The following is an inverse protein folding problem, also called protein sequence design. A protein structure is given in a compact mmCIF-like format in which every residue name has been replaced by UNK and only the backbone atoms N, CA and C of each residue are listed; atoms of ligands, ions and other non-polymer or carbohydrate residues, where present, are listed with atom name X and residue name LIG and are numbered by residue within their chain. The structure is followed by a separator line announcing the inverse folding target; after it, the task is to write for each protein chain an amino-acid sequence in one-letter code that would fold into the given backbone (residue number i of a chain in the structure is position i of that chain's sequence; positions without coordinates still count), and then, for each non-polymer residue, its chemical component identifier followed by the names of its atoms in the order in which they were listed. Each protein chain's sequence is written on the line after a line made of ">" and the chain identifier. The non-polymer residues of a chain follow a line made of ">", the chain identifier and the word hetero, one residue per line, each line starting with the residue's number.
data_IF_639112101166
#
_entry.id   IF_639112101166
#
_cell.length_a   1.000
_cell.length_b   1.000
_cell.length_c   1.000
_cell.angle_alpha   90.00
_cell.angle_beta   90.00
_cell.angle_gamma   90.00
#
_symmetry.space_group_name_H-M   'P 1'
#
loop_
_entity.id
_entity.type
_entity.pdbx_description
1 polymer ?
#
# COMPACT_ATOMS: atom_id res chain seq x y z
N UNK A 1 -17.41 9.40 4.66
CA UNK A 1 -16.67 9.80 3.78
C UNK A 1 -14.89 9.38 3.76
N UNK A 2 -14.11 10.43 4.52
CA UNK A 2 -12.61 10.22 5.06
C UNK A 2 -12.72 8.73 6.11
N UNK A 3 -14.00 8.58 6.85
CA UNK A 3 -13.91 7.88 8.16
C UNK A 3 -14.03 5.94 7.38
N UNK A 4 -14.90 6.01 6.31
CA UNK A 4 -14.91 4.86 5.59
C UNK A 4 -13.33 4.46 4.74
N UNK A 5 -13.13 5.20 4.25
CA UNK A 5 -11.44 5.02 3.53
C UNK A 5 -10.32 4.43 4.34
N UNK A 6 -10.22 6.06 5.97
CA UNK A 6 -9.49 4.82 6.57
C UNK A 6 -9.44 4.02 7.32
N UNK A 7 -10.59 3.63 7.33
CA UNK A 7 -11.38 2.39 8.70
C UNK A 7 -11.17 1.18 7.13
N UNK A 8 -11.53 1.37 5.98
CA UNK A 8 -11.03 0.30 4.89
C UNK A 8 -9.60 -0.26 5.11
N UNK A 9 -9.13 0.79 5.24
CA UNK A 9 -7.34 0.86 5.10
C UNK A 9 -6.77 0.51 6.10
N UNK A 10 -7.26 0.55 7.42
CA UNK A 10 -6.78 0.40 8.63
C UNK A 10 -7.44 -1.09 9.05
N UNK A 11 -8.38 -1.51 8.60
CA UNK A 11 -8.97 -3.00 8.20
C UNK A 11 -7.89 -3.66 7.28
N UNK A 12 -7.39 -3.84 6.38
CA UNK A 12 -6.76 -4.04 5.75
C UNK A 12 -5.16 -4.25 6.13
N UNK A 13 -5.01 -3.16 6.86
CA UNK A 13 -3.75 -3.12 7.68
C UNK A 13 -3.83 -4.22 8.80
N UNK A 14 -4.87 -4.07 9.40
CA UNK A 14 -5.33 -5.53 10.57
C UNK A 14 -4.76 -6.89 10.28
N UNK A 15 -6.13 -7.07 9.05
CA UNK A 15 -5.80 -8.36 7.97
C UNK A 15 -4.11 -8.88 7.45
N UNK A 16 -4.05 -7.88 7.14
CA UNK A 16 -2.11 -8.11 6.69
C UNK A 16 -1.37 -8.44 8.14
N UNK A 17 -1.35 -7.71 9.17
CA UNK A 17 -0.49 -7.79 10.13
C UNK A 17 -1.29 -9.23 10.92
N UNK A 18 -2.60 -9.65 10.85
CA UNK A 18 -2.76 -10.92 11.13
C UNK A 18 -1.96 -12.17 10.36
N UNK A 19 -2.16 -11.93 9.05
CA UNK A 19 -1.77 -12.98 7.98
C UNK A 19 -0.20 -13.18 8.37
N UNK A 20 0.65 -11.48 8.86
CA UNK A 20 2.08 -11.79 8.52
C UNK A 20 2.57 -12.79 9.89
N UNK A 21 1.60 -12.12 11.21
CA UNK A 21 1.70 -12.96 12.01
C UNK A 21 1.47 -14.36 12.20
N UNK A 22 0.56 -14.80 11.47
CA UNK A 22 0.67 -16.08 11.19
C UNK A 22 2.14 -16.85 10.71
N UNK A 23 2.04 -16.02 9.58
CA UNK A 23 3.11 -16.35 8.68
C UNK A 23 4.69 -16.85 9.62
N UNK A 24 5.11 -15.32 10.28
CA UNK A 24 5.93 -15.98 11.43
C UNK A 24 5.94 -16.66 12.33
N UNK A 25 4.71 -16.98 12.67
CA UNK A 25 4.66 -18.36 13.44
C UNK A 25 4.98 -19.72 12.78
N UNK A 26 4.79 -19.83 11.58
CA UNK A 26 4.90 -21.09 11.24
C UNK A 26 6.13 -21.48 10.01
N UNK A 27 6.69 -20.20 9.82
CA UNK A 27 7.28 -20.48 8.01
C UNK A 27 8.89 -18.99 8.49
N UNK A 28 9.80 -19.70 9.62
CA UNK A 28 11.36 -18.57 9.24
C UNK A 28 11.19 -18.90 8.31
N UNK A 29 10.74 -19.21 7.22
CA UNK A 29 11.70 -19.05 5.68
C UNK A 29 10.83 -17.45 5.34
N UNK A 30 10.55 -16.82 6.10
CA UNK A 30 9.71 -14.96 5.64
C UNK A 30 10.43 -14.20 6.84
N UNK A 31 11.05 -13.13 6.18
CA UNK A 31 11.21 -11.77 6.72
C UNK A 31 9.95 -11.28 7.63
N UNK A 32 10.39 -11.68 8.57
CA UNK A 32 8.79 -10.86 9.08
C UNK A 32 9.26 -9.50 9.25
N UNK A 33 10.08 -9.00 9.45
CA UNK A 33 10.72 -7.73 9.73
C UNK A 33 10.43 -6.67 8.64
N UNK A 34 10.94 -7.44 7.46
CA UNK A 34 10.64 -6.69 6.15
C UNK A 34 8.89 -6.13 5.88
N UNK A 35 8.03 -7.54 6.00
CA UNK A 35 6.86 -7.90 5.79
C UNK A 35 6.23 -6.74 7.29
N UNK A 36 6.59 -6.66 7.66
CA UNK A 36 6.00 -5.48 8.80
C UNK A 36 6.20 -4.03 8.36
N UNK A 37 7.44 -3.56 8.23
CA UNK A 37 7.98 -2.50 7.79
C UNK A 37 7.33 -2.17 6.62
N UNK A 38 6.86 -2.56 5.26
CA UNK A 38 6.23 -2.87 4.02
C UNK A 38 4.56 -2.35 4.35
N UNK A 39 4.17 -3.04 5.53
CA UNK A 39 3.12 -3.02 5.69
C UNK A 39 2.44 -1.55 6.61
N UNK A 40 3.04 -1.00 7.03
CA UNK A 40 3.10 0.39 7.51
C UNK A 40 3.61 1.04 6.67
N UNK A 41 4.61 0.99 5.66
CA UNK A 41 4.91 1.94 4.84
C UNK A 41 3.57 2.09 3.51
N UNK A 42 3.21 1.06 3.36
CA UNK A 42 2.02 0.98 2.85
C UNK A 42 0.68 1.50 2.91
N UNK A 43 0.21 1.49 4.23
CA UNK A 43 -0.64 2.57 4.68
C UNK A 43 0.23 3.71 5.19
N UNK A 44 0.81 4.02 5.62
CA UNK A 44 1.07 5.28 5.39
C UNK A 44 0.99 5.92 3.93
N UNK A 45 1.35 5.58 2.94
CA UNK A 45 0.94 6.11 1.47
C UNK A 45 -0.49 5.93 1.32
N UNK A 46 -1.40 4.90 2.03
CA UNK A 46 -2.72 5.49 1.68
C UNK A 46 -3.26 6.78 2.78
N UNK A 47 -2.27 7.39 2.94
CA UNK A 47 -2.75 8.51 4.10
C UNK A 47 -1.96 9.39 3.21
N UNK A 48 -1.21 9.47 2.86
CA UNK A 48 -0.49 10.19 1.89
C UNK A 48 -1.80 10.80 0.56
N UNK A 49 -1.66 9.32 0.05
CA UNK A 49 -2.68 9.36 -1.06
C UNK A 49 -4.17 10.22 -0.93
N UNK A 50 -4.86 9.98 0.36
CA UNK A 50 -5.84 10.98 0.88
C UNK A 50 -5.82 12.49 0.99
N UNK A 51 -4.42 12.86 1.32
CA UNK A 51 -4.05 14.27 1.46
C UNK A 51 -3.58 14.72 0.01
N UNK A 52 -2.77 13.80 -0.82
CA UNK A 52 -2.65 14.78 -2.31
C UNK A 52 -4.25 14.70 -3.10
N UNK A 53 -5.06 13.72 -2.97
CA UNK A 53 -6.75 13.76 -3.23
C UNK A 53 -7.40 15.17 -2.81
N UNK A 54 -7.22 15.17 -2.05
CA UNK A 54 -7.62 16.58 -1.04
C UNK A 54 -7.47 17.53 -1.11
N UNK A 55 -6.07 17.85 -1.69
CA UNK A 55 -5.58 19.35 -2.34
C UNK A 55 -6.34 19.73 -3.55
N UNK A 56 -6.38 18.93 -4.09
CA UNK A 56 -6.89 18.57 -5.71
C UNK A 56 -8.73 18.81 -5.90
N UNK A 57 -9.42 18.57 -5.09
CA UNK A 57 -10.58 18.14 -4.61
C UNK A 57 -11.71 19.06 -5.73
N UNK A 58 -11.31 20.48 -6.18
CA UNK A 58 -12.08 21.49 -6.21
C UNK A 58 -11.47 22.10 -7.72
N UNK A 59 -10.01 21.75 -8.16
CA UNK A 59 -9.62 22.28 -9.43
C UNK A 59 -9.89 21.56 -10.92
N UNK A 60 -10.71 20.86 -11.57
CA UNK A 60 -11.32 20.00 -12.40
C UNK A 60 -11.18 18.54 -12.00
N UNK A 61 -11.72 17.56 -13.52
CA UNK A 61 -11.87 16.30 -13.53
C UNK A 61 -10.75 16.06 -13.53
N UNK A 62 -9.69 16.58 -14.38
CA UNK A 62 -8.06 16.49 -14.49
C UNK A 62 -7.18 16.58 -13.59
N UNK A 63 -7.39 17.46 -12.61
CA UNK A 63 -6.91 17.59 -11.17
C UNK A 63 -6.86 16.19 -9.82
N UNK A 64 -8.14 15.91 -10.48
CA UNK A 64 -8.55 14.94 -9.83
C UNK A 64 -7.53 13.01 -10.14
N UNK A 65 -7.69 12.87 -11.53
CA UNK A 65 -6.92 11.85 -12.04
C UNK A 65 -5.12 12.27 -12.15
N UNK A 66 -4.87 13.44 -12.18
CA UNK A 66 -3.33 13.69 -11.96
C UNK A 66 -3.13 13.08 -10.61
N UNK A 67 -4.02 13.68 -9.46
CA UNK A 67 -3.68 13.00 -7.97
C UNK A 67 -3.83 11.65 -7.48
N UNK A 68 -4.62 10.98 -8.29
CA UNK A 68 -4.80 9.30 -8.83
C UNK A 68 -3.68 9.08 -8.80
N UNK A 69 -3.20 9.38 -10.33
CA UNK A 69 -2.27 9.07 -10.95
C UNK A 69 -0.64 9.07 -10.29
N UNK A 70 -0.59 10.34 -9.43
CA UNK A 70 0.67 10.54 -8.67
C UNK A 70 0.65 9.73 -7.82
N UNK A 71 -0.62 9.62 -6.49
CA UNK A 71 -0.44 8.59 -5.74
C UNK A 71 0.07 6.98 -5.97
N UNK A 72 -0.69 6.43 -7.31
CA UNK A 72 0.08 5.15 -7.49
C UNK A 72 1.32 5.01 -8.10
N UNK A 73 2.00 6.13 -8.96
CA UNK A 73 2.88 6.13 -9.09
C UNK A 73 4.28 6.29 -8.07
N UNK A 74 3.98 6.86 -6.30
CA UNK A 74 4.42 6.98 -5.61
C UNK A 74 4.33 5.76 -4.89
N UNK A 75 3.55 5.25 -4.68
CA UNK A 75 3.09 3.84 -3.86
C UNK A 75 4.45 2.49 -5.02
N UNK A 76 4.11 2.55 -6.53
CA UNK A 76 5.53 1.82 -7.24
C UNK A 76 6.51 2.59 -6.75
N UNK A 77 7.06 3.79 -6.59
CA UNK A 77 8.78 3.51 -6.28
C UNK A 77 9.35 3.35 -5.33
N UNK A 78 7.99 3.07 -3.71
CA UNK A 78 8.51 3.16 -2.52
C UNK A 78 8.40 1.75 -2.48
N UNK A 79 7.29 1.20 -3.80
CA UNK A 79 7.62 -0.32 -3.01
C UNK A 79 8.71 -0.94 -3.42
N UNK A 80 9.17 -0.67 -4.95
CA UNK A 80 10.24 -0.95 -5.80
C UNK A 80 11.47 -0.36 -4.78
N UNK A 81 11.23 0.67 -4.53
CA UNK A 81 12.90 1.19 -3.18
C UNK A 81 12.77 0.11 -2.03
N UNK A 82 11.60 -0.39 -1.94
CA UNK A 82 11.99 -1.48 -0.39
C UNK A 82 12.38 -2.74 -0.42
N UNK A 83 11.80 -3.16 -1.94
CA UNK A 83 12.13 -4.80 -2.47
C UNK A 83 13.77 -4.45 -2.61
N UNK A 84 14.26 -3.37 -3.13
CA UNK A 84 15.49 -3.36 -3.94
C UNK A 84 16.00 -2.81 -2.26
N UNK A 85 16.19 -2.41 -1.27
CA UNK A 85 16.70 -2.02 0.47
C UNK A 85 17.19 -3.18 0.62
N UNK A 86 15.54 -4.05 0.52
CA UNK A 86 15.56 -5.23 1.31
C UNK A 86 16.42 -6.70 0.27
N UNK A 87 16.44 -6.44 -0.63
CA UNK A 87 17.78 -7.71 -1.49
C UNK A 87 19.13 -7.19 -1.31
N UNK A 88 19.46 -5.58 -0.99
CA UNK A 88 20.52 -5.03 -0.92
C UNK A 88 21.44 -5.30 0.38
N UNK A 89 20.65 -5.13 1.41
CA UNK A 89 20.44 -5.80 2.27
C UNK A 89 20.68 -7.24 2.86
N UNK A 90 20.43 -8.24 2.42
CA UNK A 90 20.06 -9.22 2.59
C UNK A 90 21.31 -10.58 1.79
N UNK A 91 22.30 -9.50 1.15
CA UNK A 91 22.41 -10.38 -0.10
C UNK A 91 23.21 -11.73 0.08
N UNK A 92 23.20 -12.43 0.80
CA UNK A 92 23.30 -13.58 1.26
C UNK A 92 22.13 -14.91 1.58
N UNK A 93 20.89 -14.10 1.90
CA UNK A 93 19.98 -14.54 2.30
C UNK A 93 18.87 -14.08 1.90
N UNK A 94 18.63 -13.72 0.85
CA UNK A 94 17.00 -13.51 -0.46
C UNK A 94 16.49 -14.83 0.27
N UNK A 95 15.22 -14.20 1.03
CA UNK A 95 14.33 -14.81 1.20
C UNK A 95 12.95 -14.77 -0.17
N UNK A 96 12.79 -15.18 -1.38
CA UNK A 96 11.99 -15.03 -2.19
C UNK A 96 10.75 -15.35 -1.93
N UNK A 97 10.39 -16.06 -1.31
CA UNK A 97 8.87 -15.67 -0.84
C UNK A 97 8.40 -14.39 -0.06
N UNK A 98 9.52 -14.29 0.81
CA UNK A 98 9.09 -12.18 1.06
C UNK A 98 8.64 -11.16 0.37
N UNK A 99 9.80 -11.30 -0.77
CA UNK A 99 10.14 -10.47 -1.88
C UNK A 99 8.76 -10.51 -2.69
N UNK A 100 7.85 -11.80 -3.14
CA UNK A 100 6.63 -12.14 -3.57
C UNK A 100 5.02 -11.42 -2.50
N UNK A 101 5.36 -12.07 -1.47
CA UNK A 101 4.77 -11.45 -0.61
C UNK A 101 4.23 -9.99 -0.48
N UNK A 102 5.56 -9.29 -0.07
CA UNK A 102 5.83 -7.42 -0.22
C UNK A 102 4.79 -7.26 -1.75
N UNK A 103 5.26 -7.91 -2.49
CA UNK A 103 4.80 -7.28 -3.65
C UNK A 103 2.86 -7.72 -4.16
N UNK A 104 2.42 -9.19 -2.65
CA UNK A 104 1.34 -9.21 -2.97
C UNK A 104 0.48 -7.96 -1.97
N UNK A 105 1.32 -7.40 -1.08
CA UNK A 105 0.72 -6.93 0.00
C UNK A 105 -0.05 -5.48 -1.13
N UNK A 106 1.48 -4.95 -1.81
CA UNK A 106 1.11 -3.62 -2.90
C UNK A 106 -0.31 -3.76 -3.50
N UNK A 107 -0.34 -5.30 -4.48
CA UNK A 107 -1.37 -5.28 -4.73
C UNK A 107 -2.48 -4.95 -4.45
N UNK A 108 -2.66 -5.34 -3.00
CA UNK A 108 -4.09 -5.31 -2.22
C UNK A 108 -4.45 -3.97 -1.99
N UNK A 109 -3.32 -3.36 -1.50
CA UNK A 109 -3.55 -1.79 -0.98
C UNK A 109 -3.91 -0.88 -2.25
N UNK A 110 -2.64 -1.58 -3.62
CA UNK A 110 -3.16 -0.65 -4.86
C UNK A 110 -4.86 -0.52 -5.09
N UNK A 111 -5.22 -1.87 -5.37
CA UNK A 111 -6.51 -2.22 -6.07
C UNK A 111 -7.48 -1.73 -4.97
N UNK A 112 -7.93 -1.74 -3.82
CA UNK A 112 -8.37 -1.19 -2.68
C UNK A 112 -8.47 0.42 -2.70
N UNK A 113 -7.02 1.37 -3.20
CA UNK A 113 -7.14 2.49 -3.38
C UNK A 113 -8.00 2.99 -4.78
N UNK A 114 -7.72 2.45 -5.25
CA UNK A 114 -7.86 2.28 -7.15
C UNK A 114 -9.51 2.32 -7.24
N UNK A 115 -10.27 1.02 -6.41
CA UNK A 115 -11.67 0.84 -6.18
C UNK A 115 -12.28 2.22 -5.31
N UNK A 116 -11.65 2.70 -4.28
CA UNK A 116 -12.26 3.35 -3.01
C UNK A 116 -12.45 4.67 -4.26
N UNK A 117 -11.28 5.25 -4.94
CA UNK A 117 -10.89 6.65 -5.16
C UNK A 117 -12.16 6.53 -6.45
N UNK A 118 -12.10 5.57 -7.93
CA UNK A 118 -13.29 5.60 -8.71
C UNK A 118 -14.83 5.42 -8.15
N UNK A 119 -14.75 4.92 -7.29
CA UNK A 119 -16.33 5.08 -6.22
C UNK A 119 -16.82 6.49 -6.07
N UNK A 120 -15.32 7.35 -5.21
CA UNK A 120 -15.26 8.94 -4.58
C UNK A 120 -15.80 9.42 -6.18
N UNK A 121 -15.31 9.40 -7.14
CA UNK A 121 -15.73 10.04 -8.75
C UNK A 121 -17.10 10.23 -8.96
N UNK A 122 -17.66 9.16 -9.06
CA UNK A 122 -18.78 8.75 -9.11
C UNK A 122 -20.14 8.57 -8.58
N UNK A 123 -20.01 9.39 -7.54
CA UNK A 123 -20.78 10.03 -6.45
C UNK A 123 -20.87 11.44 -6.44
N UNK A 124 -19.80 11.94 -6.92
CA UNK A 124 -19.49 13.66 -7.20
C UNK A 124 -20.20 13.90 -8.56
N UNK A 125 -20.55 13.05 -9.95
CA UNK A 125 -21.48 13.39 -10.70
C UNK A 125 -22.63 12.73 -10.40
#
# INVERSE_FOLDING_TARGET
>A
MKKNFILSHLLVAIVLAIVIYFVEAKFPLFDAKALWIGNIILFGLSLLSLRMIKTTDGKSAQGFVNGVYASSLLKIVICSLSILLYVLLNKHGIHKPTVFSLLGMYFFYTMLDGSMLSNMNKRKK
#
